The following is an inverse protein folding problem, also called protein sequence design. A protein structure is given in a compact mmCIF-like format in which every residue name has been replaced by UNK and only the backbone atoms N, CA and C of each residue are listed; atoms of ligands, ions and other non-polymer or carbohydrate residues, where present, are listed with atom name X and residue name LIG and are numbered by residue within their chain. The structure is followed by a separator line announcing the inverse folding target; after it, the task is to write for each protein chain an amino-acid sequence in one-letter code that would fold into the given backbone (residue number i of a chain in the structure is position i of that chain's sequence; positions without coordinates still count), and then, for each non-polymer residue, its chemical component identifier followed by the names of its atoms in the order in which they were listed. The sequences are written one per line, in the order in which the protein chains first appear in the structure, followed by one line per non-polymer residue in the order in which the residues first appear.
data_IF_994665862867
#
_entry.id   IF_994665862867
#
_cell.length_a   1.000
_cell.length_b   1.000
_cell.length_c   1.000
_cell.angle_alpha   90.00
_cell.angle_beta   90.00
_cell.angle_gamma   90.00
#
_symmetry.space_group_name_H-M   'P 1'
#
loop_
_entity.id
_entity.type
_entity.pdbx_description
1 polymer ?
#
# COMPACT_ATOMS: atom_id res chain seq x y z
N UNK A 1 -1.36 -11.51 23.68
CA UNK A 1 -0.78 -10.87 22.64
C UNK A 1 -1.73 -9.32 22.21
N UNK A 2 -0.55 -8.26 21.73
CA UNK A 2 -1.52 -7.33 21.01
C UNK A 2 -1.81 -7.45 19.42
N UNK A 3 -3.32 -6.95 19.53
CA UNK A 3 -3.52 -7.12 18.33
C UNK A 3 -2.98 -6.32 17.31
N UNK A 4 -2.83 -6.67 15.68
CA UNK A 4 -1.17 -6.02 15.24
C UNK A 4 -2.28 -4.65 14.50
N UNK A 5 -1.81 -3.62 14.79
CA UNK A 5 -2.32 -2.13 14.27
C UNK A 5 -2.05 -2.17 12.95
N UNK A 6 -2.65 -2.68 12.10
CA UNK A 6 -2.80 -2.92 10.36
C UNK A 6 -2.48 -1.56 10.04
N UNK A 7 -3.40 -0.48 10.18
CA UNK A 7 -3.21 0.71 9.91
C UNK A 7 -1.76 1.39 10.21
N UNK A 8 -0.87 0.88 10.19
CA UNK A 8 0.52 1.35 9.95
C UNK A 8 1.50 1.09 9.29
N UNK A 9 2.49 2.07 8.45
CA UNK A 9 3.71 1.76 7.96
C UNK A 9 4.51 0.69 8.96
N UNK A 10 4.86 1.02 10.04
CA UNK A 10 5.35 -0.21 11.21
C UNK A 10 4.52 -1.39 10.84
N UNK A 11 3.16 -1.85 10.91
CA UNK A 11 2.49 -3.01 9.99
C UNK A 11 3.52 -3.34 8.69
N UNK A 12 3.29 -2.62 7.67
CA UNK A 12 3.48 -2.95 6.90
C UNK A 12 5.23 -3.07 6.65
N UNK A 13 6.07 -2.82 6.96
CA UNK A 13 7.65 -2.80 7.57
C UNK A 13 7.78 -3.95 8.35
N UNK A 14 6.83 -4.54 9.12
CA UNK A 14 7.29 -5.84 9.59
C UNK A 14 6.67 -6.55 8.64
N UNK A 15 5.64 -6.91 8.17
CA UNK A 15 4.76 -8.09 6.88
C UNK A 15 5.81 -8.08 5.79
N UNK A 16 6.54 -7.37 5.54
CA UNK A 16 7.74 -7.02 4.23
C UNK A 16 9.04 -7.69 4.87
N UNK A 17 9.13 -7.23 6.34
CA UNK A 17 10.34 -7.57 6.75
C UNK A 17 11.77 -6.42 6.20
N UNK A 18 11.09 -5.05 5.74
CA UNK A 18 11.68 -4.03 5.47
C UNK A 18 12.55 -3.48 6.01
N UNK A 19 14.47 -2.73 6.04
CA UNK A 19 14.79 -2.63 7.05
C UNK A 19 14.46 -1.28 7.30
N UNK A 20 14.52 -0.88 8.40
CA UNK A 20 14.50 0.43 9.13
C UNK A 20 14.81 1.50 8.33
N UNK A 21 16.09 1.79 7.92
CA UNK A 21 16.77 2.40 7.02
C UNK A 21 16.03 3.09 5.60
N UNK A 22 14.93 1.72 5.58
CA UNK A 22 14.30 2.58 4.35
C UNK A 22 13.31 3.13 4.81
N UNK A 23 13.55 4.49 4.54
CA UNK A 23 12.15 5.38 4.66
C UNK A 23 10.98 4.94 3.99
N UNK A 24 9.87 4.86 4.22
CA UNK A 24 8.35 4.33 3.81
C UNK A 24 7.60 5.60 3.69
N UNK A 25 6.87 5.77 3.03
CA UNK A 25 5.71 6.75 3.27
C UNK A 25 4.17 6.11 2.38
N UNK A 26 3.14 6.73 2.74
CA UNK A 26 1.95 5.69 1.72
C UNK A 26 2.04 6.33 0.56
N UNK A 27 1.45 5.89 -0.17
CA UNK A 27 1.83 6.19 -1.25
C UNK A 27 -0.13 5.95 -2.19
N UNK A 28 0.15 6.83 -3.74
CA UNK A 28 -1.18 6.22 -4.56
C UNK A 28 -0.82 5.75 -5.91
N UNK A 29 -1.17 4.63 -5.79
CA UNK A 29 -0.53 3.90 -6.96
C UNK A 29 -1.99 4.13 -8.44
N UNK A 30 -1.38 4.78 -9.12
CA UNK A 30 -1.88 5.66 -10.63
C UNK A 30 -1.64 4.56 -11.50
N UNK A 31 -2.54 3.42 -12.02
CA UNK A 31 -2.38 2.69 -13.21
C UNK A 31 -3.34 3.08 -14.09
N UNK A 32 -2.78 3.04 -15.52
CA UNK A 32 -3.44 3.62 -16.59
C UNK A 32 -3.35 2.20 -17.37
N UNK A 33 -4.40 1.83 -17.95
CA UNK A 33 -4.22 0.22 -18.71
C UNK A 33 -5.17 0.65 -19.77
N UNK A 34 -5.35 0.58 -21.08
CA UNK A 34 -6.14 1.05 -22.37
C UNK A 34 -6.96 2.38 -21.95
N UNK A 35 -6.18 3.36 -21.51
CA UNK A 35 -7.03 4.44 -21.29
C UNK A 35 -8.15 4.36 -20.11
N UNK A 36 -8.15 3.55 -19.28
CA UNK A 36 -8.95 3.31 -18.30
C UNK A 36 -7.77 3.66 -16.79
N UNK A 37 -7.83 4.52 -16.01
CA UNK A 37 -7.27 4.90 -14.85
C UNK A 37 -7.88 4.15 -13.56
N UNK A 38 -7.18 3.51 -12.97
CA UNK A 38 -7.45 2.94 -11.51
C UNK A 38 -6.20 3.88 -10.46
N UNK A 39 -6.75 4.52 -8.83
CA UNK A 39 -6.22 4.81 -8.23
C UNK A 39 -6.17 4.08 -7.11
N UNK A 40 -4.98 2.96 -6.52
CA UNK A 40 -4.92 2.29 -5.45
C UNK A 40 -4.17 2.71 -4.14
N UNK A 41 -4.25 1.73 -3.29
CA UNK A 41 -3.33 2.49 -1.58
C UNK A 41 -2.35 1.43 -1.94
N UNK A 42 -0.99 2.09 -2.12
CA UNK A 42 0.64 1.48 -1.98
C UNK A 42 1.17 2.41 -0.33
N UNK A 43 2.58 1.99 -0.94
CA UNK A 43 3.31 2.21 0.23
C UNK A 43 4.57 2.37 -0.62
N UNK A 44 5.69 3.94 -0.61
CA UNK A 44 6.55 4.30 -1.59
C UNK A 44 7.81 3.76 -0.71
N UNK A 45 9.10 3.47 -1.14
CA UNK A 45 10.47 3.68 -0.61
C UNK A 45 11.06 4.60 -1.29
N UNK A 46 11.15 5.56 -0.21
CA UNK A 46 11.48 6.78 -0.60
C UNK A 46 12.82 6.70 -0.58
N UNK A 47 13.78 6.05 -0.26
CA UNK A 47 15.47 6.21 -0.55
C UNK A 47 15.55 5.05 -2.35
N UNK A 48 14.11 4.48 -2.31
CA UNK A 48 14.43 3.65 -4.02
C UNK A 48 13.36 4.43 -4.93
N UNK A 49 13.78 5.60 -5.57
CA UNK A 49 13.10 6.09 -6.47
C UNK A 49 12.19 4.97 -7.48
N UNK A 50 11.00 4.97 -7.76
CA UNK A 50 10.25 4.12 -8.45
C UNK A 50 9.89 2.60 -7.67
N UNK A 51 10.47 2.47 -6.92
CA UNK A 51 9.84 0.89 -6.21
C UNK A 51 8.44 1.01 -4.77
N UNK A 52 7.80 0.19 -5.24
CA UNK A 52 6.51 0.93 -4.17
C UNK A 52 5.96 -0.75 -3.91
N UNK A 53 4.88 -0.82 -2.68
CA UNK A 53 4.14 -1.93 -2.39
C UNK A 53 3.11 -1.54 -2.77
N UNK A 54 2.26 -2.26 -3.28
CA UNK A 54 0.78 -2.64 -3.88
C UNK A 54 -0.10 -3.35 -2.62
N UNK A 55 -0.33 -2.51 -1.77
CA UNK A 55 -1.26 -2.98 -0.32
C UNK A 55 -1.95 -4.26 -0.61
N UNK A 56 -3.17 -3.98 -1.83
CA UNK A 56 -4.17 -4.85 -2.21
C UNK A 56 -3.03 -6.57 -2.82
N UNK A 57 -2.43 -5.83 -3.81
CA UNK A 57 -1.62 -7.29 -4.20
C UNK A 57 -0.41 -7.95 -2.99
N UNK A 58 -0.24 -7.32 -2.24
CA UNK A 58 0.83 -7.92 -1.04
C UNK A 58 1.95 -8.01 -1.83
N UNK A 59 2.32 -7.04 -2.97
CA UNK A 59 3.50 -7.40 -3.27
C UNK A 59 4.43 -6.38 -3.84
N UNK A 60 5.94 -5.75 -3.97
CA UNK A 60 6.61 -5.28 -4.56
C UNK A 60 6.70 -4.75 -5.87
N UNK A 61 6.76 -3.92 -6.68
CA UNK A 61 6.11 -3.36 -7.93
C UNK A 61 7.37 -2.39 -8.40
N UNK A 62 7.83 -1.94 -9.72
CA UNK A 62 8.60 -0.46 -9.80
C UNK A 62 7.20 0.26 -10.92
N UNK A 63 7.38 0.99 -10.74
CA UNK A 63 6.90 2.16 -11.98
C UNK A 63 7.15 1.75 -12.96
N UNK A 64 5.87 2.07 -13.80
CA UNK A 64 6.14 1.39 -15.54
C UNK A 64 6.02 1.68 -16.33
N UNK A 65 6.36 2.58 -17.81
CA UNK A 65 6.03 2.88 -19.05
C UNK A 65 6.24 1.92 -19.94
N UNK A 66 4.79 0.95 -20.20
CA UNK A 66 5.14 0.33 -21.93
C UNK A 66 4.75 1.35 -22.88
N UNK A 67 5.89 1.14 -23.93
CA UNK A 67 5.81 1.62 -25.20
C UNK A 67 4.36 1.80 -25.90
N UNK A 68 4.23 3.24 -26.53
CA UNK A 68 2.76 3.50 -27.00
C UNK A 68 1.75 3.25 -25.46
N UNK A 69 1.99 3.75 -24.83
CA UNK A 69 1.20 4.36 -23.40
C UNK A 69 0.38 3.05 -23.06
N UNK A 70 0.24 1.66 -23.86
CA UNK A 70 -0.66 0.47 -23.48
C UNK A 70 -0.77 -0.04 -21.59
N UNK A 71 -0.03 0.50 -21.21
CA UNK A 71 0.48 0.50 -19.34
C UNK A 71 1.38 1.59 -18.86
N UNK A 72 0.40 2.52 -18.22
CA UNK A 72 1.33 3.48 -17.25
C UNK A 72 0.96 3.11 -15.75
N UNK A 73 2.23 3.01 -15.42
CA UNK A 73 1.97 2.95 -13.83
C UNK A 73 3.10 4.31 -12.72
N UNK A 74 2.45 4.97 -11.93
CA UNK A 74 3.35 5.70 -11.10
C UNK A 74 2.65 5.52 -9.59
N UNK A 75 3.79 6.21 -8.99
CA UNK A 75 3.68 6.07 -7.45
C UNK A 75 3.38 7.61 -6.81
N UNK A 76 2.54 7.85 -6.16
CA UNK A 76 2.57 9.08 -5.77
C UNK A 76 2.69 8.99 -4.31
N UNK A 77 3.47 9.57 -3.73
CA UNK A 77 3.92 10.00 -2.39
C UNK A 77 2.98 10.76 -1.61
N UNK A 78 1.95 10.11 -1.01
CA UNK A 78 0.69 10.71 -0.22
C UNK A 78 1.06 10.73 1.07
N UNK A 79 0.65 11.91 1.88
CA UNK A 79 0.24 11.92 3.19
C UNK A 79 -1.68 11.33 3.54
N UNK A 80 -1.67 11.04 4.75
CA UNK A 80 -2.97 10.52 5.50
C UNK A 80 -3.18 10.65 6.46
N UNK A 81 -4.55 11.48 5.99
CA UNK A 81 -5.58 12.22 7.59
C UNK A 81 -6.34 10.79 7.50
N UNK A 82 -6.86 10.84 9.65
CA UNK A 82 -7.65 9.72 9.91
C UNK A 82 -9.40 10.62 9.73
N UNK A 83 -10.04 10.28 9.29
CA UNK A 83 -11.52 10.70 9.68
C UNK A 83 -12.45 9.95 11.02
N UNK A 84 -13.48 9.86 10.95
CA UNK A 84 -14.39 9.36 11.93
C UNK A 84 -14.47 7.27 11.03
N UNK A 85 -14.45 7.32 10.03
CA UNK A 85 -14.74 5.96 9.18
C UNK A 85 -13.77 5.63 8.31
N UNK A 86 -12.78 6.29 8.05
CA UNK A 86 -12.10 6.18 7.18
C UNK A 86 -10.63 6.69 7.30
N UNK A 87 -9.85 6.49 6.25
CA UNK A 87 -8.83 7.29 6.13
C UNK A 87 -8.57 7.29 4.72
N UNK A 88 -8.07 9.01 4.26
CA UNK A 88 -7.67 9.75 3.14
C UNK A 88 -6.40 9.82 3.04
N UNK A 89 -6.18 9.34 1.76
CA UNK A 89 -5.05 9.76 1.21
C UNK A 89 -4.48 10.93 0.50
N UNK A 90 -3.64 11.61 0.29
CA UNK A 90 -3.48 12.91 -0.67
C UNK A 90 -2.05 13.26 -1.21
N UNK A 91 -2.19 12.71 -2.32
CA UNK A 91 -0.58 13.40 -2.70
C UNK A 91 -0.24 14.59 -3.36
N UNK A 92 0.53 15.01 -3.65
CA UNK A 92 0.67 16.73 -3.88
C UNK A 92 0.08 17.21 -4.83
N UNK A 93 -0.20 16.43 -6.03
CA UNK A 93 -0.74 16.98 -7.14
C UNK A 93 -2.27 16.81 -7.16
N UNK A 94 -2.66 16.36 -5.99
CA UNK A 94 -3.91 16.46 -5.63
C UNK A 94 -4.96 15.09 -5.78
N UNK A 95 -4.11 13.88 -6.07
CA UNK A 95 -4.57 12.83 -6.33
C UNK A 95 -5.39 12.48 -4.75
N UNK A 96 -6.37 11.44 -4.42
CA UNK A 96 -7.01 11.21 -3.26
C UNK A 96 -7.22 10.01 -3.70
N UNK A 97 -7.56 9.38 -2.37
CA UNK A 97 -7.86 7.75 -1.94
C UNK A 97 -8.50 7.77 -0.90
N UNK A 98 -9.93 7.04 -0.98
CA UNK A 98 -9.95 7.50 0.57
C UNK A 98 -10.59 5.62 0.73
N UNK A 99 -10.18 5.01 1.64
CA UNK A 99 -10.61 3.60 2.48
C UNK A 99 -11.10 3.63 3.67
N UNK A 100 -11.91 2.32 3.74
CA UNK A 100 -12.05 1.59 5.48
C UNK A 100 -11.05 1.68 6.01
N UNK A 101 -11.25 2.03 7.43
CA UNK A 101 -10.09 1.14 8.52
C UNK A 101 -9.57 0.21 8.68
N UNK A 102 -10.85 -0.60 8.08
CA UNK A 102 -10.42 -2.05 7.95
C UNK A 102 -10.11 -2.75 6.76
N UNK A 103 -9.67 -2.16 5.66
CA UNK A 103 -9.31 -1.99 4.36
C UNK A 103 -7.89 -2.79 4.54
N UNK A 104 -7.00 -2.62 5.35
CA UNK A 104 -6.13 -3.37 5.64
C UNK A 104 -5.31 -4.50 6.23
N UNK A 105 -6.82 -4.42 7.40
CA UNK A 105 -6.93 -5.86 8.24
C UNK A 105 -7.99 -6.82 7.13
N UNK A 106 -8.57 -6.54 6.19
CA UNK A 106 -9.19 -7.14 5.47
C UNK A 106 -8.30 -8.04 4.47
N UNK A 107 -6.98 -7.10 3.74
CA UNK A 107 -6.44 -7.82 2.86
C UNK A 107 -5.45 -8.36 3.32
N UNK A 108 -4.69 -8.18 4.77
CA UNK A 108 -3.69 -8.91 5.17
C UNK A 108 -4.04 -10.02 6.66
N UNK A 109 -5.14 -9.75 6.85
CA UNK A 109 -5.39 -10.18 8.49
C UNK A 109 -5.20 -11.78 8.24
N UNK A 110 -5.83 -12.84 7.17
CA UNK A 110 -5.59 -14.26 7.04
C UNK A 110 -4.09 -14.59 7.04
N UNK A 111 -3.42 -13.31 6.13
CA UNK A 111 -1.73 -13.82 6.22
C UNK A 111 -1.09 -13.78 7.38
N UNK A 112 -1.44 -12.96 8.55
CA UNK A 112 -0.47 -12.80 9.43
C UNK A 112 -0.80 -14.01 10.44
N UNK A 113 1.00 -14.68 10.52
CA UNK A 113 0.65 -15.90 11.39
C UNK A 113 0.33 -15.27 12.32
N UNK A 114 -0.72 -16.21 13.36
CA UNK A 114 -1.16 -16.24 14.34
C UNK A 114 -0.47 -17.60 15.31
N UNK A 115 -0.22 -17.74 16.13
CA UNK A 115 0.05 -19.23 16.76
C UNK A 115 -1.52 -19.67 17.20
N UNK A 116 -2.54 -18.77 17.08
CA UNK A 116 -4.25 -19.59 17.64
C UNK A 116 -4.80 -19.82 16.50
N UNK A 117 -4.48 -19.67 14.50
CA UNK A 117 -4.34 -20.36 13.34
C UNK A 117 -3.79 -21.84 13.32
N UNK A 118 -3.14 -22.45 13.98
CA UNK A 118 -3.30 -23.93 13.95
C UNK A 118 -4.36 -24.76 14.28
N UNK A 119 -5.44 -24.75 12.82
CA UNK A 119 -5.92 -26.39 13.34
C UNK A 119 -4.84 -27.50 14.11
N UNK A 120 -5.61 -28.64 13.36
CA UNK A 120 -5.39 -29.48 14.18
C UNK A 120 -4.63 -30.15 12.68
N UNK A 121 -3.49 -30.53 12.93
CA UNK A 121 -2.51 -31.16 11.83
C UNK A 121 -3.42 -32.57 11.84
#
# INVERSE_FOLDING_TARGET
MKTPNYNTLAFIRYYFHIPVSCKLSWGLIEETLNGKTEIRLGVALLNRPNFYIDVAMRRFFTETELFGGGLVRKVHAARRKATKDAFVYTAADGLTLRTSKDYIRDVYGSSVYSPDMRGPL
#
